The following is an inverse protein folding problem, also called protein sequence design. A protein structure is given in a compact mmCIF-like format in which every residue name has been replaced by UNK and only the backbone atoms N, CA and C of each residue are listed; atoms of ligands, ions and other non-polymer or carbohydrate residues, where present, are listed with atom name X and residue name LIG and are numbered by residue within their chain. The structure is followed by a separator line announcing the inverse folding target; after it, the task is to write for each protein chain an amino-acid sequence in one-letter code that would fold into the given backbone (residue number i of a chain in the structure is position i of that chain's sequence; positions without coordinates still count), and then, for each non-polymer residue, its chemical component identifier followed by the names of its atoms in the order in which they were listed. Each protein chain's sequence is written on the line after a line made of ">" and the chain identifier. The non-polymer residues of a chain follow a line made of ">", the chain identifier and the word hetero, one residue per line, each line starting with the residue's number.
data_IF_983112451130
#
_entry.id   IF_983112451130
#
_cell.length_a   1.000
_cell.length_b   1.000
_cell.length_c   1.000
_cell.angle_alpha   90.00
_cell.angle_beta   90.00
_cell.angle_gamma   90.00
#
_symmetry.space_group_name_H-M   'P 1'
#
loop_
_entity.id
_entity.type
_entity.pdbx_description
1 polymer ?
#
# COMPACT_ATOMS: atom_id res chain seq x y z
N UNK A 1 15.82 -6.95 -13.51
CA UNK A 1 17.37 -6.46 -12.98
C UNK A 1 17.58 -7.68 -12.84
N UNK A 2 19.16 -7.47 -11.32
CA UNK A 2 19.82 -8.08 -11.14
C UNK A 2 19.69 -8.57 -10.08
N UNK A 3 20.04 -9.77 -9.47
CA UNK A 3 19.12 -9.81 -7.71
C UNK A 3 19.44 -9.45 -6.66
N UNK A 4 20.53 -8.51 -6.88
CA UNK A 4 20.75 -7.43 -5.66
C UNK A 4 19.75 -6.36 -5.54
N UNK A 5 19.76 -5.63 -7.03
CA UNK A 5 18.50 -4.91 -7.29
C UNK A 5 17.75 -5.02 -6.79
N UNK A 6 17.20 -6.44 -6.68
CA UNK A 6 16.19 -6.89 -6.96
C UNK A 6 15.35 -6.63 -5.31
N UNK A 7 16.60 -7.22 -4.61
CA UNK A 7 16.58 -6.76 -2.99
C UNK A 7 16.80 -5.90 -2.26
N UNK A 8 16.93 -5.10 -2.80
CA UNK A 8 17.23 -3.50 -2.79
C UNK A 8 15.95 -2.74 -2.72
N UNK A 9 15.56 -2.75 -4.36
CA UNK A 9 14.46 -1.98 -4.33
C UNK A 9 13.17 -2.64 -3.50
N UNK A 10 13.68 -4.03 -3.24
CA UNK A 10 12.20 -4.40 -2.19
C UNK A 10 12.38 -3.88 -0.53
N UNK A 11 13.31 -3.78 -0.11
CA UNK A 11 13.99 -3.66 1.31
C UNK A 11 13.49 -2.08 1.26
N UNK A 12 14.17 -1.04 0.12
CA UNK A 12 13.14 0.39 0.40
C UNK A 12 11.86 0.83 0.30
N UNK A 13 11.18 -0.44 -0.95
CA UNK A 13 9.88 -0.05 -0.74
C UNK A 13 9.37 -0.74 0.53
N UNK A 14 9.57 -2.06 1.34
CA UNK A 14 9.30 -2.26 2.57
C UNK A 14 9.22 -1.31 3.54
N UNK A 15 10.08 -0.11 4.04
CA UNK A 15 10.25 0.77 4.68
C UNK A 15 9.30 1.17 5.29
N UNK A 16 7.52 1.57 4.19
CA UNK A 16 5.98 1.92 4.94
C UNK A 16 5.83 1.00 5.26
N UNK A 17 5.96 -0.06 5.23
CA UNK A 17 5.64 -1.60 6.15
C UNK A 17 6.10 -1.50 7.97
N UNK A 18 7.15 -1.42 7.44
CA UNK A 18 7.97 -1.32 8.80
C UNK A 18 7.92 -0.14 9.61
N UNK A 19 7.40 0.95 9.19
CA UNK A 19 6.87 2.15 9.83
C UNK A 19 6.06 1.96 10.78
N UNK A 20 5.07 1.50 10.12
CA UNK A 20 3.78 1.04 10.70
C UNK A 20 4.05 -0.20 11.72
N UNK A 21 4.72 -1.07 11.30
CA UNK A 21 5.00 -2.28 12.59
C UNK A 21 6.19 -1.70 13.81
N UNK A 22 6.80 -1.03 13.25
CA UNK A 22 7.78 -0.08 14.19
C UNK A 22 6.81 -0.04 15.68
N UNK A 23 5.83 1.33 15.50
CA UNK A 23 4.92 1.78 15.81
C UNK A 23 3.97 0.40 16.45
N UNK A 24 3.77 -0.22 16.18
CA UNK A 24 2.59 -1.41 16.95
C UNK A 24 3.50 -2.45 17.68
N UNK A 25 4.54 -2.33 17.97
CA UNK A 25 5.07 -3.72 18.17
C UNK A 25 6.36 -2.43 19.55
N UNK A 26 6.09 -1.19 19.43
CA UNK A 26 6.99 -0.26 20.19
C UNK A 26 8.27 -0.13 20.12
N UNK A 27 8.94 -0.74 18.80
CA UNK A 27 10.61 -1.00 18.56
C UNK A 27 11.03 1.35 18.37
N UNK A 28 9.92 1.56 17.66
CA UNK A 28 10.20 2.97 17.29
C UNK A 28 9.24 3.74 17.04
N UNK A 29 8.82 4.99 16.89
CA UNK A 29 7.73 5.63 16.65
C UNK A 29 7.87 5.68 15.48
N UNK A 30 6.57 5.73 14.87
CA UNK A 30 6.22 5.54 13.22
C UNK A 30 6.40 7.21 12.78
N UNK A 31 6.85 8.24 13.76
CA UNK A 31 6.72 9.84 13.42
C UNK A 31 8.59 9.66 12.73
N UNK A 32 9.53 8.90 14.15
CA UNK A 32 11.00 8.88 13.59
C UNK A 32 11.12 8.15 12.38
N UNK A 33 10.39 6.83 11.63
CA UNK A 33 10.54 6.15 11.29
C UNK A 33 10.54 6.61 9.72
N UNK A 34 9.65 7.38 9.39
CA UNK A 34 8.58 7.79 8.34
C UNK A 34 9.53 9.26 7.96
N UNK A 35 10.28 9.46 8.84
CA UNK A 35 10.78 11.09 8.50
C UNK A 35 12.00 10.61 8.02
N UNK A 36 12.84 9.58 9.16
CA UNK A 36 14.20 9.53 8.75
C UNK A 36 14.19 8.67 8.02
N UNK A 37 13.75 6.97 7.47
CA UNK A 37 13.95 6.39 6.79
C UNK A 37 12.98 6.09 5.55
N UNK A 38 11.68 5.91 5.73
CA UNK A 38 11.00 5.94 4.71
C UNK A 38 11.04 6.86 4.17
N UNK A 39 10.70 8.51 3.89
CA UNK A 39 11.01 9.34 3.16
C UNK A 39 12.48 9.59 2.39
N UNK A 40 13.44 9.09 2.40
CA UNK A 40 14.71 9.07 2.10
C UNK A 40 14.55 7.86 1.09
N UNK A 41 13.90 6.31 1.34
CA UNK A 41 13.97 5.30 1.03
C UNK A 41 13.51 5.62 -0.08
N UNK A 42 11.96 6.16 0.02
CA UNK A 42 11.67 6.74 -1.46
C UNK A 42 12.38 7.77 -2.56
N UNK A 43 13.25 8.81 -1.77
CA UNK A 43 14.26 9.13 -2.29
C UNK A 43 15.20 8.35 -3.20
N UNK A 44 15.38 7.76 -2.48
CA UNK A 44 16.40 6.45 -3.28
C UNK A 44 15.40 5.35 -4.10
N UNK A 45 14.23 5.30 -3.92
CA UNK A 45 14.22 4.47 -5.28
C UNK A 45 13.22 5.65 -6.78
N UNK A 46 13.47 6.98 -6.05
CA UNK A 46 13.34 7.84 -7.67
C UNK A 46 14.53 7.76 -8.18
N UNK A 47 15.60 8.21 -7.21
CA UNK A 47 16.94 8.43 -8.04
C UNK A 47 17.49 7.21 -8.82
N UNK A 48 17.21 6.29 -8.29
CA UNK A 48 17.60 4.80 -8.69
C UNK A 48 16.50 4.25 -9.68
N UNK A 49 15.31 4.96 -10.22
CA UNK A 49 14.57 5.31 -11.43
C UNK A 49 15.04 5.81 -12.48
N UNK A 50 15.72 7.58 -11.84
CA UNK A 50 15.80 8.01 -12.69
C UNK A 50 17.75 7.76 -13.61
N UNK A 51 18.37 7.55 -12.49
CA UNK A 51 19.80 6.47 -12.76
C UNK A 51 19.56 5.59 -13.61
N UNK A 52 18.67 4.57 -13.31
CA UNK A 52 18.39 3.37 -14.70
C UNK A 52 18.45 4.19 -16.23
N UNK A 53 17.19 4.96 -16.29
CA UNK A 53 16.84 5.44 -17.65
C UNK A 53 18.48 6.37 -18.03
N UNK A 54 19.03 7.03 -17.08
CA UNK A 54 20.04 8.39 -17.50
C UNK A 54 21.06 7.10 -17.88
N UNK A 55 21.76 5.91 -17.15
CA UNK A 55 22.51 4.86 -17.56
C UNK A 55 22.11 4.20 -18.83
N UNK A 56 20.55 4.27 -19.55
CA UNK A 56 20.50 3.64 -20.70
C UNK A 56 19.85 2.51 -20.47
N UNK A 57 19.72 1.65 -19.10
CA UNK A 57 19.34 0.23 -18.97
C UNK A 57 17.97 -0.10 -18.71
N UNK A 58 17.23 1.03 -18.10
CA UNK A 58 15.86 2.03 -18.59
C UNK A 58 15.51 0.65 -17.32
N UNK A 59 15.74 -0.39 -17.01
CA UNK A 59 14.88 -1.95 -17.12
C UNK A 59 14.24 -2.10 -14.96
N UNK A 60 15.35 -0.95 -14.57
CA UNK A 60 14.84 -0.76 -13.25
C UNK A 60 14.21 0.13 -12.69
N UNK A 61 14.25 1.35 -13.64
CA UNK A 61 13.44 2.62 -13.26
C UNK A 61 11.71 2.03 -14.19
N UNK A 62 11.89 0.98 -14.75
CA UNK A 62 10.66 0.95 -15.76
C UNK A 62 9.78 0.09 -14.73
N UNK A 63 10.59 -0.94 -13.95
CA UNK A 63 9.99 -2.13 -13.34
C UNK A 63 9.21 -1.00 -11.64
N UNK A 64 9.49 0.37 -11.35
CA UNK A 64 9.97 0.75 -10.01
C UNK A 64 8.24 1.63 -10.74
N UNK A 65 8.38 2.05 -11.67
CA UNK A 65 7.41 2.93 -11.59
C UNK A 65 6.07 2.38 -12.29
N UNK A 66 6.36 1.24 -12.84
CA UNK A 66 5.03 0.05 -13.24
C UNK A 66 4.52 -0.50 -12.01
N UNK A 67 5.62 -0.87 -11.16
CA UNK A 67 4.77 -0.88 -10.29
C UNK A 67 4.00 -0.32 -9.14
N UNK A 68 4.60 1.28 -8.93
CA UNK A 68 4.50 2.52 -8.48
C UNK A 68 2.93 2.99 -8.72
N UNK A 69 2.59 2.82 -10.07
CA UNK A 69 1.20 3.17 -10.95
C UNK A 69 0.41 1.91 -10.52
N UNK A 70 0.94 1.13 -10.51
CA UNK A 70 -0.03 -0.66 -9.95
C UNK A 70 -0.40 -0.39 -8.77
N UNK A 71 0.05 -0.08 -7.97
CA UNK A 71 -0.08 0.00 -6.84
C UNK A 71 -1.12 0.93 -6.03
N UNK A 72 -0.50 2.03 -6.66
CA UNK A 72 -1.75 3.90 -6.56
C UNK A 72 -2.92 3.36 -7.23
N UNK A 73 -2.93 2.70 -8.48
CA UNK A 73 -4.08 2.30 -8.80
C UNK A 73 -5.23 1.24 -8.27
N UNK A 74 -4.57 0.35 -7.83
CA UNK A 74 -5.00 -0.92 -6.94
C UNK A 74 -5.50 -0.28 -5.70
N UNK A 75 -4.62 1.00 -5.05
CA UNK A 75 -4.98 1.25 -3.77
C UNK A 75 -6.96 2.20 -3.82
N UNK A 76 -6.42 2.91 -5.12
CA UNK A 76 -7.82 3.38 -5.39
C UNK A 76 -8.89 2.70 -5.17
N UNK A 77 -8.90 1.37 -6.52
CA UNK A 77 -9.69 0.21 -6.20
C UNK A 77 -10.04 -0.13 -5.15
N UNK A 78 -9.57 -0.56 -4.13
CA UNK A 78 -9.40 -0.91 -3.20
C UNK A 78 -10.34 0.11 -2.12
N UNK A 79 -10.35 1.45 -2.10
CA UNK A 79 -10.62 2.19 -1.49
C UNK A 79 -12.40 2.59 -2.15
N UNK A 80 -12.55 2.26 -3.55
CA UNK A 80 -13.66 2.47 -4.36
C UNK A 80 -14.91 1.20 -3.59
N UNK A 81 -14.24 -0.06 -3.66
CA UNK A 81 -14.76 -0.88 -3.02
C UNK A 81 -15.48 -0.98 -1.37
N UNK A 82 -14.65 -0.09 -0.49
CA UNK A 82 -14.63 0.21 0.63
C UNK A 82 -16.26 0.89 0.90
N UNK A 83 -16.20 1.95 -0.39
CA UNK A 83 -17.11 3.28 0.37
C UNK A 83 -18.31 3.03 0.58
N UNK A 84 -18.98 1.87 0.04
CA UNK A 84 -19.88 1.47 0.40
C UNK A 84 -20.65 1.38 1.71
N UNK A 85 -19.19 0.05 2.05
CA UNK A 85 -19.59 -0.01 3.93
C UNK A 85 -18.90 0.92 4.72
N UNK A 86 -18.40 2.41 3.97
CA UNK A 86 -18.20 3.45 5.24
C UNK A 86 -19.40 4.81 5.04
N UNK A 87 -19.92 4.50 3.81
CA UNK A 87 -21.33 5.24 3.76
C UNK A 87 -22.75 4.75 4.03
N UNK A 88 -22.60 3.48 4.35
CA UNK A 88 -23.68 3.01 4.21
C UNK A 88 -24.94 3.27 4.70
N UNK A 89 -24.86 4.08 5.95
CA UNK A 89 -25.88 4.56 6.24
C UNK A 89 -26.47 6.45 5.79
N UNK A 90 -25.36 6.90 5.46
CA UNK A 90 -25.28 8.09 4.89
C UNK A 90 -25.70 8.12 3.48
N UNK A 91 -25.81 6.85 2.82
CA UNK A 91 -26.45 6.39 1.35
C UNK A 91 -27.88 5.71 1.67
N UNK A 92 -28.24 5.10 2.80
CA UNK A 92 -29.50 4.90 3.00
C UNK A 92 -29.38 2.96 2.79
N UNK A 93 -28.00 2.62 2.80
CA UNK A 93 -27.86 1.11 1.96
C UNK A 93 -27.88 0.52 3.43
N UNK A 94 -28.25 1.09 4.89
CA UNK A 94 -28.06 0.43 6.08
C UNK A 94 -28.63 -0.97 6.09
N UNK A 95 -30.34 -1.44 5.73
CA UNK A 95 -30.49 -2.65 5.19
C UNK A 95 -29.69 -3.59 4.55
N UNK A 96 -29.07 -3.30 3.50
CA UNK A 96 -28.42 -3.97 2.37
C UNK A 96 -27.15 -4.31 2.84
N UNK A 97 -25.95 -3.01 3.14
CA UNK A 97 -24.56 -2.77 3.52
C UNK A 97 -24.04 -2.81 4.97
N UNK A 98 -23.23 -4.01 5.41
CA UNK A 98 -23.00 -3.36 6.82
C UNK A 98 -22.39 -2.31 7.04
N UNK A 99 -22.44 -1.33 7.84
CA UNK A 99 -21.76 -0.21 8.16
C UNK A 99 -20.15 -0.63 9.07
N UNK A 100 -19.48 -0.34 8.20
CA UNK A 100 -17.66 -0.89 8.77
C UNK A 100 -17.19 0.56 8.99
N UNK A 101 -16.59 1.29 10.01
CA UNK A 101 -15.42 2.41 10.08
C UNK A 101 -14.53 2.33 9.17
N UNK A 102 -14.07 1.69 8.31
CA UNK A 102 -12.79 0.94 7.34
C UNK A 102 -11.67 2.63 7.27
N UNK A 103 -12.31 3.93 6.99
CA UNK A 103 -11.18 4.85 7.00
C UNK A 103 -10.97 5.45 8.15
N UNK A 104 -11.36 4.98 9.35
CA UNK A 104 -11.01 5.78 10.82
C UNK A 104 -9.59 5.44 11.13
N UNK A 105 -8.63 4.42 10.49
CA UNK A 105 -7.13 4.58 10.57
C UNK A 105 -6.54 5.12 10.05
N UNK A 106 -6.93 6.22 9.05
CA UNK A 106 -5.95 6.68 8.51
C UNK A 106 -5.73 7.95 9.18
N UNK A 107 -6.61 9.22 9.46
CA UNK A 107 -6.21 9.81 10.11
C UNK A 107 -5.43 9.67 11.57
N UNK A 108 -5.23 8.07 12.05
CA UNK A 108 -4.40 7.82 13.43
C UNK A 108 -3.06 7.69 12.74
N UNK A 109 -3.01 7.42 11.64
CA UNK A 109 -1.71 7.63 10.83
C UNK A 109 -1.15 8.73 11.20
N UNK A 110 -2.19 9.72 10.16
CA UNK A 110 -1.56 11.00 10.55
C UNK A 110 -0.97 11.54 11.46
N UNK A 111 -1.83 10.93 12.46
CA UNK A 111 -1.80 11.56 14.05
C UNK A 111 -0.15 11.39 14.43
N UNK A 112 -0.14 9.80 14.08
CA UNK A 112 1.12 9.30 14.77
C UNK A 112 2.24 9.81 14.06
N UNK A 113 2.45 10.10 12.84
CA UNK A 113 3.16 11.08 11.75
C UNK A 113 3.71 12.21 12.35
N UNK A 114 2.55 12.55 12.60
CA UNK A 114 3.08 13.91 13.02
C UNK A 114 2.81 14.41 14.49
N UNK A 115 2.63 13.65 15.77
CA UNK A 115 2.82 13.90 16.87
C UNK A 115 2.02 14.54 17.43
N UNK A 116 0.45 14.58 16.80
CA UNK A 116 -0.49 15.21 17.72
C UNK A 116 -1.53 14.05 17.62
N UNK A 117 -2.06 14.93 19.00
CA UNK A 117 -3.45 13.89 19.49
C UNK A 117 -4.86 14.68 18.69
N UNK A 118 -5.07 15.06 18.27
CA UNK A 118 -6.13 15.86 17.30
C UNK A 118 -6.36 14.59 15.87
N UNK A 119 -6.90 13.96 16.06
CA UNK A 119 -6.93 13.34 14.46
C UNK A 119 -8.18 13.95 13.54
N UNK A 120 -8.70 14.74 14.07
CA UNK A 120 -10.03 15.87 13.37
C UNK A 120 -9.43 16.97 12.62
N UNK A 121 -7.69 17.21 12.61
CA UNK A 121 -7.02 18.29 11.82
C UNK A 121 -6.68 17.94 10.32
N UNK A 122 -7.43 18.97 9.77
CA UNK A 122 -7.18 18.68 8.15
C UNK A 122 -5.48 18.43 7.72
N UNK A 123 -4.68 18.45 8.30
CA UNK A 123 -3.44 18.58 8.49
C UNK A 123 -3.17 16.85 8.45
N UNK A 124 -3.57 16.51 9.64
CA UNK A 124 -3.96 15.21 10.13
C UNK A 124 -4.37 14.32 9.09
N UNK A 125 -5.77 14.65 8.75
CA UNK A 125 -6.33 13.55 7.47
C UNK A 125 -5.54 13.60 6.54
N UNK A 126 -4.91 15.00 5.89
CA UNK A 126 -4.04 14.70 4.36
C UNK A 126 -2.69 13.85 4.68
N UNK A 127 -2.26 14.21 5.58
CA UNK A 127 -1.00 13.09 6.09
C UNK A 127 -0.94 11.49 6.25
N UNK A 128 -2.75 11.23 6.78
CA UNK A 128 -3.03 9.92 7.02
C UNK A 128 -3.21 9.16 5.74
N UNK A 129 -4.09 10.17 4.65
CA UNK A 129 -4.32 9.40 3.62
C UNK A 129 -3.08 8.96 2.42
N UNK A 130 -2.42 10.82 2.82
CA UNK A 130 -0.64 10.06 1.99
C UNK A 130 -0.04 9.26 2.13
N UNK A 131 -0.11 8.64 3.46
CA UNK A 131 0.41 7.51 4.03
C UNK A 131 0.19 6.05 3.95
N UNK A 132 -1.22 6.10 3.52
CA UNK A 132 -2.24 4.64 3.05
C UNK A 132 -2.10 5.07 1.91
N UNK A 133 -2.25 5.99 0.73
CA UNK A 133 -1.62 5.52 -0.84
C UNK A 133 -0.17 5.77 -0.71
N UNK A 134 0.77 5.97 0.07
CA UNK A 134 2.26 5.33 0.09
C UNK A 134 2.41 4.05 0.20
N UNK A 135 1.57 3.40 1.11
CA UNK A 135 1.89 1.82 1.53
C UNK A 135 1.09 1.36 -0.31
N UNK A 136 -0.03 1.62 -0.73
CA UNK A 136 -0.02 1.26 -2.13
C UNK A 136 0.85 1.18 -3.05
N UNK A 137 1.47 2.22 -3.06
CA UNK A 137 2.58 2.21 -3.94
C UNK A 137 3.59 1.60 -3.99
N UNK A 138 3.95 1.99 -2.58
CA UNK A 138 5.55 1.09 -2.41
C UNK A 138 5.05 -0.74 -2.61
N UNK A 139 3.87 -1.23 -1.86
CA UNK A 139 3.43 -2.17 -2.02
C UNK A 139 3.56 -3.20 -3.53
N UNK A 140 3.17 -2.04 -4.87
CA UNK A 140 3.35 -2.39 -5.64
C UNK A 140 4.45 -1.98 -6.14
N UNK A 141 5.42 -1.50 -6.04
CA UNK A 141 6.98 -1.89 -6.10
C UNK A 141 7.61 -2.98 -5.56
N UNK A 142 7.51 -3.47 -4.21
CA UNK A 142 7.57 -4.78 -3.95
C UNK A 142 7.38 -5.50 -4.65
N UNK A 143 5.79 -5.73 -5.23
CA UNK A 143 5.39 -6.81 -5.94
C UNK A 143 6.10 -6.75 -7.34
N UNK A 144 6.51 -5.61 -8.01
CA UNK A 144 7.17 -5.43 -9.07
C UNK A 144 8.51 -6.14 -8.97
N UNK A 145 9.17 -6.13 -7.88
CA UNK A 145 10.59 -6.20 -7.54
C UNK A 145 10.73 -7.96 -7.19
N UNK A 146 9.61 -8.58 -6.76
CA UNK A 146 9.52 -9.66 -6.57
C UNK A 146 9.23 -10.95 -8.22
N UNK A 147 8.49 -10.09 -9.29
CA UNK A 147 7.92 -10.59 -10.59
C UNK A 147 9.00 -10.22 -11.11
N UNK A 148 9.94 -9.50 -10.99
CA UNK A 148 10.59 -9.01 -12.27
C UNK A 148 10.29 -8.71 -13.55
N UNK A 149 9.31 -8.72 -13.63
CA UNK A 149 8.61 -7.84 -15.27
C UNK A 149 8.02 -9.29 -15.77
N UNK A 150 7.95 -10.63 -14.88
CA UNK A 150 7.22 -11.82 -15.22
C UNK A 150 5.64 -11.44 -14.75
N UNK A 151 5.10 -10.53 -15.20
CA UNK A 151 3.46 -9.80 -15.34
C UNK A 151 2.66 -10.97 -15.66
N UNK A 152 2.45 -11.51 -16.77
CA UNK A 152 1.67 -12.60 -17.16
C UNK A 152 1.80 -13.57 -16.67
N UNK A 153 3.25 -14.20 -16.04
CA UNK A 153 3.32 -15.41 -15.49
C UNK A 153 2.80 -15.37 -13.98
N UNK A 154 3.20 -14.55 -13.61
CA UNK A 154 3.13 -14.04 -12.25
C UNK A 154 2.08 -13.28 -11.38
N UNK A 155 1.09 -12.86 -12.22
CA UNK A 155 0.00 -11.93 -11.46
C UNK A 155 -0.67 -12.42 -10.83
N UNK A 156 -0.69 -13.70 -10.18
CA UNK A 156 -1.48 -14.46 -9.18
C UNK A 156 -0.75 -14.03 -8.20
N UNK A 157 0.31 -13.87 -8.01
CA UNK A 157 1.18 -13.50 -6.76
C UNK A 157 0.98 -12.12 -6.19
N UNK A 158 0.50 -11.14 -7.07
CA UNK A 158 -0.20 -10.01 -6.53
C UNK A 158 -1.23 -10.33 -5.21
N UNK A 159 -2.22 -11.30 -5.77
CA UNK A 159 -3.43 -11.57 -5.26
C UNK A 159 -2.89 -12.42 -3.97
N UNK A 160 -1.87 -13.38 -3.82
CA UNK A 160 -1.32 -13.61 -2.59
C UNK A 160 -0.61 -12.84 -1.68
N UNK A 161 0.30 -11.54 -2.20
CA UNK A 161 0.76 -10.80 -1.76
C UNK A 161 0.06 -9.90 -1.24
N UNK A 162 -0.95 -8.95 -1.58
CA UNK A 162 -2.52 -8.75 -0.72
C UNK A 162 -2.75 -9.20 -0.01
N UNK A 163 -3.15 -10.37 -0.17
CA UNK A 163 -4.36 -11.23 0.93
C UNK A 163 -3.28 -11.53 2.59
N UNK A 164 -1.88 -12.02 1.80
CA UNK A 164 -1.09 -12.45 2.86
C UNK A 164 -0.58 -11.17 3.90
N UNK A 165 -0.66 -9.78 3.08
CA UNK A 165 -0.77 -8.34 3.81
C UNK A 165 -1.82 -8.52 4.85
N UNK A 166 -3.15 -8.61 4.50
CA UNK A 166 -4.06 -8.37 5.00
C UNK A 166 -4.37 -9.27 6.20
N UNK A 167 -3.64 -10.92 6.28
CA UNK A 167 -3.71 -11.70 7.38
C UNK A 167 -2.71 -11.20 8.09
N UNK A 168 -1.56 -11.30 7.80
CA UNK A 168 -0.91 -10.48 8.78
C UNK A 168 -0.77 -9.35 9.66
N UNK A 169 -1.73 -8.52 9.34
CA UNK A 169 -2.60 -7.68 9.86
C UNK A 169 -3.45 -7.63 10.78
N UNK A 170 -4.26 -8.88 10.40
CA UNK A 170 -5.09 -9.46 11.62
C UNK A 170 -4.68 -9.81 12.30
N UNK A 171 -3.70 -10.80 12.37
CA UNK A 171 -2.88 -11.62 13.58
C UNK A 171 -1.80 -11.11 14.12
N UNK A 172 -1.49 -9.40 14.26
CA UNK A 172 -0.60 -8.60 14.79
C UNK A 172 -1.77 -7.59 15.77
N UNK A 173 -0.75 -6.66 16.38
CA UNK A 173 -1.82 -5.80 17.27
C UNK A 173 -1.91 -4.90 16.41
N UNK A 174 -2.23 -4.65 15.14
CA UNK A 174 -2.77 -3.51 14.14
C UNK A 174 -4.14 -3.43 14.80
N UNK A 175 -4.97 -4.66 14.99
CA UNK A 175 -6.65 -4.14 15.13
C UNK A 175 -6.64 -3.27 16.54
N UNK A 176 -5.90 -4.17 17.75
CA UNK A 176 -6.18 -3.61 19.34
C UNK A 176 -5.31 -1.64 19.01
N UNK A 177 -4.20 -1.76 18.42
CA UNK A 177 -3.78 -0.65 18.42
C UNK A 177 -4.47 0.85 18.11
N UNK A 178 -5.39 0.66 16.66
CA UNK A 178 -6.55 0.93 16.15
C UNK A 178 -7.96 0.84 16.78
N UNK A 179 -8.28 0.10 17.96
CA UNK A 179 -9.56 -0.03 18.31
C UNK A 179 -10.47 -0.57 17.41
N UNK A 180 -9.65 -1.08 16.55
CA UNK A 180 -10.66 -2.26 15.25
C UNK A 180 -11.00 -3.46 15.91
N UNK A 181 -12.50 -3.42 15.97
CA UNK A 181 -13.49 -4.77 16.33
C UNK A 181 -13.52 -5.50 15.21
N UNK A 182 -12.45 -6.59 14.99
CA UNK A 182 -12.49 -8.13 14.45
C UNK A 182 -13.60 -8.99 14.33
N UNK A 183 -14.92 -8.44 13.49
CA UNK A 183 -15.90 -9.05 12.98
C UNK A 183 -15.77 -10.15 12.39
N UNK A 184 -16.05 -11.21 11.67
CA UNK A 184 -16.50 -12.29 10.99
C UNK A 184 -16.88 -11.18 9.40
N UNK A 185 -17.47 -10.60 9.20
CA UNK A 185 -18.32 -9.55 8.49
C UNK A 185 -17.13 -8.52 8.71
N UNK A 186 -16.07 -8.08 9.43
CA UNK A 186 -15.27 -7.18 8.80
C UNK A 186 -13.69 -8.20 8.18
N UNK A 187 -13.63 -9.17 8.54
CA UNK A 187 -12.67 -9.66 8.11
C UNK A 187 -12.81 -9.91 6.70
N UNK A 188 -14.18 -10.47 6.16
CA UNK A 188 -14.75 -11.06 4.93
C UNK A 188 -14.50 -9.51 3.84
N UNK A 189 -15.30 -8.50 4.58
CA UNK A 189 -15.02 -7.19 3.39
C UNK A 189 -13.75 -6.98 3.44
N UNK A 190 -12.78 -6.71 4.31
CA UNK A 190 -10.93 -6.30 4.34
C UNK A 190 -10.39 -7.59 3.49
N UNK A 191 -10.84 -9.09 3.59
CA UNK A 191 -10.24 -9.89 2.51
C UNK A 191 -10.47 -9.64 1.29
N UNK A 192 -11.61 -9.36 0.89
CA UNK A 192 -12.49 -9.11 -0.41
C UNK A 192 -12.12 -7.86 -1.16
N UNK A 193 -11.48 -6.67 0.08
CA UNK A 193 -10.78 -5.54 -0.74
C UNK A 193 -9.20 -5.69 -0.59
N UNK A 194 -8.34 -6.88 -0.40
CA UNK A 194 -7.08 -6.89 -0.09
C UNK A 194 -7.41 -8.36 -1.99
N UNK A 195 -7.90 -8.71 -2.09
CA UNK A 195 -8.03 -9.75 -3.68
C UNK A 195 -8.45 -8.78 -4.21
N UNK A 196 -9.19 -7.59 -4.39
CA UNK A 196 -9.61 -6.33 -5.39
C UNK A 196 -8.03 -5.62 -5.67
N UNK A 197 -7.27 -5.10 -4.06
CA UNK A 197 -6.54 -4.42 -4.52
C UNK A 197 -4.99 -5.33 -5.10
N UNK A 198 -4.96 -7.15 -4.94
CA UNK A 198 -3.95 -7.49 -5.67
C UNK A 198 -4.30 -7.96 -6.76
N UNK A 199 -5.56 -8.11 -7.32
CA UNK A 199 -6.32 -8.23 -9.16
C UNK A 199 -5.69 -7.28 -9.29
N UNK A 200 -6.32 -6.15 -9.32
CA UNK A 200 -6.27 -4.79 -9.52
C UNK A 200 -4.97 -4.60 -10.25
N UNK A 201 -3.76 -4.73 -8.97
CA UNK A 201 -2.21 -4.20 -8.98
C UNK A 201 -1.83 -5.40 -10.15
N UNK A 202 -1.58 -7.18 -10.19
CA UNK A 202 -1.58 -7.63 -11.02
C UNK A 202 -2.01 -7.49 -12.21
N UNK A 203 -3.04 -6.95 -12.56
CA UNK A 203 -3.79 -6.33 -14.09
C UNK A 203 -3.41 -5.56 -14.57
N UNK A 204 -2.96 -4.43 -13.94
CA UNK A 204 -2.72 -3.03 -14.63
C UNK A 204 -1.05 -2.89 -14.90
N UNK A 205 -0.01 -3.71 -14.18
CA UNK A 205 0.95 -4.03 -14.23
C UNK A 205 1.21 -4.68 -16.00
N UNK A 206 0.12 -5.98 -16.32
CA UNK A 206 -0.04 -6.82 -17.74
C UNK A 206 -0.60 -5.78 -18.54
N UNK A 207 -0.99 -4.46 -18.48
CA UNK A 207 -1.54 -3.52 -18.82
C UNK A 207 -0.66 -2.72 -19.65
N UNK A 208 0.18 -2.06 -18.69
CA UNK A 208 1.10 -0.89 -18.78
C UNK A 208 2.40 -1.77 -19.43
N UNK A 209 2.95 -2.62 -18.82
CA UNK A 209 3.92 -3.30 -19.94
C UNK A 209 3.64 -3.90 -21.58
N UNK A 210 2.49 -3.86 -21.39
CA UNK A 210 1.85 -3.57 -23.49
C UNK A 210 1.91 -2.51 -23.83
N UNK A 211 1.43 -1.21 -23.02
CA UNK A 211 2.13 0.12 -23.92
C UNK A 211 3.26 0.22 -23.78
N UNK A 212 4.09 0.02 -22.83
CA UNK A 212 5.77 0.22 -23.28
C UNK A 212 6.39 -0.45 -24.31
N UNK A 213 5.55 -1.54 -24.62
CA UNK A 213 6.53 -2.79 -25.78
C UNK A 213 6.00 -2.01 -27.11
N UNK A 214 5.18 -0.98 -27.40
CA UNK A 214 4.59 0.11 -28.30
C UNK A 214 5.49 1.06 -28.70
N UNK A 215 6.23 1.54 -28.16
CA UNK A 215 6.50 2.52 -27.95
C UNK A 215 8.55 2.28 -28.23
#
# INVERSE_FOLDING_TARGET
>A
MKPLTRIFVFLLAATSIWSLLGEMYRLWPMRFFTLAVFLPACGALIALALYSRWRGDGRAGRIILIGAIAGFVAAVAYDIFRLPFVFSKSWGLAGLVPSLPLFKVFPQFGAMILGKADSNSLAVILVGWAYHFSNGITFGVMYAAMVNGQWRRRWPVAIVFAVGLELAMLFTPYPAVFGIRVTDTFVVVTLAAHLIFGVTMGRVCIGLEKGVAKC
#
